data_IF_822437145213
#
_entry.id   IF_822437145213
#
_cell.length_a   1.000
_cell.length_b   1.000
_cell.length_c   1.000
_cell.angle_alpha   90.00
_cell.angle_beta   90.00
_cell.angle_gamma   90.00
#
_symmetry.space_group_name_H-M   'P 1'
#
loop_
_entity.id
_entity.type
_entity.pdbx_description
1 polymer ?
#
# COMPACT_ATOMS: atom_id res chain seq x y z
N UNK A 1 -25.03 15.41 47.33
CA UNK A 1 -25.29 14.13 48.31
C UNK A 1 -23.93 13.82 47.18
N UNK A 2 -22.39 13.95 47.90
CA UNK A 2 -21.54 13.70 47.53
C UNK A 2 -20.60 12.08 48.11
N UNK A 3 -19.93 11.77 46.48
CA UNK A 3 -19.32 10.30 47.24
C UNK A 3 -18.12 11.03 46.35
N UNK A 4 -16.98 11.60 47.12
CA UNK A 4 -15.60 11.35 46.58
C UNK A 4 -14.70 9.71 46.78
N UNK A 5 -14.37 9.04 45.73
CA UNK A 5 -13.41 7.81 45.89
C UNK A 5 -11.94 8.27 45.90
N UNK A 6 -11.58 8.21 46.60
CA UNK A 6 -9.87 8.80 46.37
C UNK A 6 -8.84 7.58 47.22
N UNK A 7 -8.39 7.14 46.65
CA UNK A 7 -6.96 6.20 46.89
C UNK A 7 -6.56 5.47 45.35
N UNK A 8 -5.53 5.03 45.51
CA UNK A 8 -4.15 5.41 46.25
C UNK A 8 -3.07 4.87 45.38
N UNK A 9 -1.84 5.24 45.14
CA UNK A 9 -0.53 5.40 44.92
C UNK A 9 -0.55 3.24 44.42
N UNK A 10 0.15 3.54 43.82
CA UNK A 10 1.21 2.11 43.52
C UNK A 10 2.17 2.33 42.43
N UNK A 11 3.44 2.95 42.58
CA UNK A 11 4.63 3.08 41.71
C UNK A 11 5.41 2.09 42.23
N UNK A 12 5.60 0.80 40.66
CA UNK A 12 6.65 -0.05 40.81
C UNK A 12 7.20 0.27 39.37
N UNK A 13 8.56 0.66 39.61
CA UNK A 13 9.16 0.71 38.64
C UNK A 13 10.14 -0.59 38.66
N UNK A 14 10.23 -1.27 37.61
CA UNK A 14 11.14 -2.30 37.14
C UNK A 14 12.25 -1.22 35.90
N UNK A 15 13.44 -1.44 36.54
CA UNK A 15 14.46 -0.91 35.77
C UNK A 15 14.90 -1.90 34.99
N UNK A 16 15.03 -1.95 33.67
CA UNK A 16 15.20 -3.33 32.82
C UNK A 16 15.94 -2.86 31.38
N UNK A 17 16.99 -2.52 32.02
CA UNK A 17 18.13 -3.42 30.43
C UNK A 17 18.43 -2.67 29.43
N UNK A 18 19.40 -1.96 29.27
CA UNK A 18 20.29 -1.82 27.66
C UNK A 18 20.13 -2.74 26.96
N UNK A 19 19.92 -3.10 25.93
CA UNK A 19 19.83 -4.33 24.90
C UNK A 19 19.93 -3.39 23.79
N UNK A 20 21.11 -2.94 23.37
CA UNK A 20 21.45 -2.26 21.74
C UNK A 20 21.31 -3.39 20.66
N UNK A 21 19.99 -3.98 20.71
CA UNK A 21 19.98 -4.39 19.29
C UNK A 21 20.29 -3.25 18.33
N UNK A 22 21.58 -2.98 17.74
CA UNK A 22 21.81 -1.99 16.65
C UNK A 22 21.64 -3.70 15.79
N UNK A 23 20.37 -3.89 15.06
CA UNK A 23 19.96 -4.68 14.12
C UNK A 23 20.28 -3.83 13.08
N UNK A 24 20.70 -4.18 12.51
CA UNK A 24 21.19 -3.52 11.10
C UNK A 24 20.08 -4.06 9.93
N UNK A 25 19.01 -4.42 10.73
CA UNK A 25 17.79 -3.89 9.64
C UNK A 25 18.41 -3.96 8.49
N UNK A 26 18.42 -4.68 7.41
CA UNK A 26 18.99 -4.06 5.92
C UNK A 26 17.58 -3.91 5.51
N UNK A 27 17.55 -2.64 5.57
CA UNK A 27 16.06 -2.25 5.04
C UNK A 27 16.67 -2.62 3.26
N UNK A 28 15.83 -3.59 2.69
CA UNK A 28 16.02 -3.56 1.60
C UNK A 28 15.37 -2.73 0.96
N UNK A 29 15.99 -2.02 -0.20
CA UNK A 29 14.78 -1.16 -0.72
C UNK A 29 13.56 -1.93 -1.56
N UNK A 30 12.44 -1.78 -0.84
CA UNK A 30 10.90 -2.55 -1.41
C UNK A 30 10.62 -1.77 -2.54
N UNK A 31 10.88 -1.87 -3.79
CA UNK A 31 10.42 -0.97 -4.66
C UNK A 31 9.04 -0.75 -4.84
N UNK A 32 8.98 0.94 -4.66
CA UNK A 32 7.94 0.99 -3.95
C UNK A 32 6.65 0.68 -5.00
N UNK A 33 5.88 0.01 -5.11
CA UNK A 33 4.76 -0.26 -5.79
C UNK A 33 3.45 1.39 -5.43
N UNK A 34 3.29 1.83 -5.95
CA UNK A 34 2.32 3.01 -5.90
C UNK A 34 1.25 2.58 -6.51
N UNK A 35 0.29 2.64 -5.75
CA UNK A 35 -0.84 2.34 -6.68
C UNK A 35 -1.72 3.70 -6.19
N UNK A 36 -2.84 4.58 -6.98
CA UNK A 36 -2.84 5.87 -7.19
C UNK A 36 -4.34 5.84 -7.22
N UNK A 37 -5.34 5.48 -6.10
CA UNK A 37 -6.79 5.85 -6.58
C UNK A 37 -7.40 6.87 -7.37
N UNK A 38 -7.94 6.32 -8.06
CA UNK A 38 -9.26 6.99 -9.39
C UNK A 38 -10.23 7.48 -9.39
N UNK A 39 -10.98 8.26 -8.47
CA UNK A 39 -12.38 7.80 -8.17
C UNK A 39 -13.34 9.34 -8.91
N UNK A 40 -14.30 9.32 -9.76
CA UNK A 40 -14.86 9.66 -10.41
C UNK A 40 -16.50 9.87 -10.42
N UNK A 41 -16.82 10.43 -9.21
CA UNK A 41 -17.98 10.98 -8.66
C UNK A 41 -19.10 11.56 -9.65
N UNK A 42 -20.06 11.49 -10.21
CA UNK A 42 -20.90 12.24 -11.19
C UNK A 42 -21.93 12.95 -10.71
N UNK A 43 -22.36 14.17 -10.13
CA UNK A 43 -23.33 14.52 -9.88
C UNK A 43 -24.34 14.00 -11.04
N UNK A 44 -25.76 14.10 -10.62
CA UNK A 44 -26.86 14.28 -11.69
C UNK A 44 -26.60 15.03 -13.16
N UNK A 45 -26.76 13.88 -13.96
CA UNK A 45 -26.49 14.69 -15.40
C UNK A 45 -27.77 14.48 -16.32
N UNK A 46 -27.95 15.11 -17.59
CA UNK A 46 -29.85 15.01 -18.32
C UNK A 46 -28.77 13.97 -19.22
N UNK A 47 -30.03 13.09 -19.79
CA UNK A 47 -29.82 12.62 -20.87
C UNK A 47 -29.31 13.01 -21.24
N UNK A 48 -28.35 12.52 -22.61
CA UNK A 48 -27.41 12.49 -23.94
C UNK A 48 -26.53 13.51 -23.49
N UNK A 49 -26.07 13.99 -22.10
CA UNK A 49 -25.48 14.93 -21.61
C UNK A 49 -23.87 14.34 -21.83
N UNK A 50 -22.77 14.92 -22.05
CA UNK A 50 -21.42 14.48 -22.39
C UNK A 50 -20.55 15.68 -21.31
N UNK A 51 -19.73 14.79 -20.06
CA UNK A 51 -19.41 15.75 -19.52
C UNK A 51 -17.56 14.84 -19.09
N UNK A 52 -16.96 16.06 -19.17
CA UNK A 52 -15.77 15.26 -18.75
C UNK A 52 -15.17 15.94 -17.40
N UNK A 53 -13.91 15.13 -16.62
CA UNK A 53 -13.65 15.10 -15.67
C UNK A 53 -12.14 15.57 -15.81
N UNK A 54 -11.46 16.02 -15.09
CA UNK A 54 -9.84 16.32 -14.80
C UNK A 54 -9.58 15.80 -13.86
N UNK A 55 -8.49 14.97 -13.59
CA UNK A 55 -7.62 14.69 -12.11
C UNK A 55 -6.30 14.39 -12.62
N UNK A 56 -5.78 15.62 -12.02
CA UNK A 56 -4.06 15.05 -11.60
C UNK A 56 -3.29 14.15 -11.28
N UNK A 57 -2.62 13.62 -11.72
CA UNK A 57 -1.67 12.80 -10.92
C UNK A 57 -0.37 12.60 -11.08
N UNK A 58 0.58 12.98 -9.74
CA UNK A 58 1.93 13.08 -9.71
C UNK A 58 2.45 12.36 -10.14
N UNK A 59 3.28 11.82 -10.46
CA UNK A 59 4.38 10.65 -10.86
C UNK A 59 5.75 11.41 -10.02
N UNK A 60 6.37 11.18 -9.11
CA UNK A 60 7.60 11.42 -8.15
C UNK A 60 8.49 10.92 -8.72
N UNK A 61 9.04 10.32 -9.79
CA UNK A 61 9.45 9.78 -10.72
C UNK A 61 9.58 8.87 -12.36
N UNK A 62 10.35 8.67 -12.75
CA UNK A 62 10.11 8.05 -13.89
C UNK A 62 9.60 6.77 -13.57
N UNK A 63 8.28 6.52 -14.51
CA UNK A 63 7.86 5.04 -14.06
C UNK A 63 7.07 4.44 -14.78
N UNK A 64 6.69 3.30 -15.14
CA UNK A 64 6.44 2.36 -16.42
C UNK A 64 4.73 2.22 -15.50
N UNK A 65 3.88 1.59 -16.36
CA UNK A 65 2.65 1.52 -15.60
C UNK A 65 2.52 0.32 -16.23
N UNK A 66 2.52 -0.36 -15.04
CA UNK A 66 2.14 -1.63 -14.42
C UNK A 66 1.05 -2.49 -15.08
N UNK A 67 -0.12 -1.74 -14.34
CA UNK A 67 -1.43 -1.81 -14.20
C UNK A 67 -2.73 -1.41 -14.43
N UNK A 68 -3.92 -1.17 -15.01
CA UNK A 68 -4.93 -0.15 -14.96
C UNK A 68 -6.22 -0.76 -14.22
N UNK A 69 -6.92 -0.51 -13.76
CA UNK A 69 -7.78 -1.07 -13.67
C UNK A 69 -9.17 -0.17 -13.44
N UNK A 70 -10.28 -0.37 -14.05
CA UNK A 70 -11.70 0.63 -14.25
C UNK A 70 -12.89 0.00 -13.98
N UNK A 71 -13.16 0.36 -12.99
CA UNK A 71 -14.77 -0.51 -12.70
C UNK A 71 -15.99 0.60 -12.69
N UNK A 72 -16.62 0.22 -13.48
CA UNK A 72 -18.03 0.80 -13.14
C UNK A 72 -19.33 0.56 -12.98
N UNK A 73 -20.10 1.59 -12.57
CA UNK A 73 -21.79 0.44 -11.73
C UNK A 73 -22.71 2.05 -11.94
N UNK A 74 -23.81 1.28 -11.74
CA UNK A 74 -25.25 1.82 -12.24
C UNK A 74 -25.30 1.66 -13.94
N UNK A 75 -25.47 3.36 -14.42
CA UNK A 75 -26.26 3.25 -15.46
C UNK A 75 -24.96 2.87 -16.75
N UNK A 76 -25.21 2.00 -17.91
CA UNK A 76 -24.95 1.98 -19.00
C UNK A 76 -24.53 2.98 -19.81
N UNK A 77 -23.25 3.85 -18.99
CA UNK A 77 -23.28 4.80 -19.82
C UNK A 77 -21.37 4.71 -20.70
N UNK A 78 -21.13 5.53 -21.98
CA UNK A 78 -20.26 5.49 -22.67
C UNK A 78 -19.06 6.33 -22.04
N UNK A 79 -17.83 5.22 -21.66
CA UNK A 79 -16.50 5.84 -20.80
C UNK A 79 -15.48 5.83 -21.66
N UNK A 80 -15.30 7.38 -21.67
CA UNK A 80 -13.80 7.75 -22.25
C UNK A 80 -12.71 8.16 -21.95
N UNK A 81 -11.81 7.14 -20.94
CA UNK A 81 -10.64 7.50 -20.15
C UNK A 81 -9.41 7.49 -20.81
N UNK A 82 -8.66 8.66 -20.81
CA UNK A 82 -7.59 8.79 -21.42
C UNK A 82 -6.41 9.45 -20.26
N UNK A 83 -4.99 9.02 -20.23
CA UNK A 83 -4.10 9.92 -19.87
C UNK A 83 -3.56 10.86 -20.51
N UNK A 84 -3.20 12.34 -19.97
CA UNK A 84 -2.90 13.21 -21.00
C UNK A 84 -2.06 13.50 -20.15
N UNK A 85 -0.15 13.57 -21.54
CA UNK A 85 0.58 14.83 -21.37
C UNK A 85 0.24 15.63 -21.97
N UNK A 86 1.32 17.10 -21.78
CA UNK A 86 1.65 18.18 -22.11
C UNK A 86 1.20 17.91 -23.96
N UNK A 87 1.76 16.95 -24.57
CA UNK A 87 1.37 17.07 -25.90
C UNK A 87 1.09 15.76 -26.58
N UNK A 88 0.37 14.48 -25.85
CA UNK A 88 -0.28 13.51 -26.37
C UNK A 88 -1.24 12.77 -25.11
N UNK A 89 -2.41 12.52 -25.42
CA UNK A 89 -3.67 11.19 -24.77
C UNK A 89 -3.55 10.26 -25.25
N UNK A 90 -2.91 9.15 -24.07
CA UNK A 90 -3.30 7.73 -24.27
C UNK A 90 -4.65 7.24 -23.77
N UNK A 91 -5.16 6.17 -24.19
CA UNK A 91 -6.51 5.73 -23.87
C UNK A 91 -6.66 4.48 -22.80
N UNK A 92 -6.75 4.68 -21.64
CA UNK A 92 -6.57 3.85 -20.23
C UNK A 92 -6.29 2.34 -20.41
N UNK A 93 -6.98 1.83 -21.45
CA UNK A 93 -6.62 0.54 -22.43
C UNK A 93 -5.20 -0.24 -22.52
N UNK A 94 -4.54 1.57 -22.86
CA UNK A 94 -3.57 1.27 -24.11
C UNK A 94 -1.91 1.49 -23.15
N UNK A 95 -2.75 1.66 -22.07
CA UNK A 95 -2.03 2.43 -20.91
C UNK A 95 -0.48 1.99 -20.56
N UNK A 96 -0.77 0.14 -19.93
CA UNK A 96 -0.15 -0.69 -19.83
C UNK A 96 1.02 -0.90 -20.63
N UNK A 97 2.48 -0.71 -19.69
CA UNK A 97 3.58 -0.94 -20.58
C UNK A 97 4.10 0.43 -21.01
N UNK A 98 3.60 1.78 -21.28
CA UNK A 98 4.10 2.65 -21.51
C UNK A 98 4.72 3.24 -20.15
N UNK A 99 5.98 4.75 -20.30
CA UNK A 99 6.87 5.15 -19.47
C UNK A 99 6.05 6.23 -19.37
N UNK A 100 5.78 6.97 -18.46
CA UNK A 100 5.86 7.92 -17.57
C UNK A 100 6.76 8.84 -17.51
N UNK A 101 6.77 10.46 -17.95
CA UNK A 101 8.11 11.22 -16.80
C UNK A 101 7.83 11.34 -15.70
N UNK A 102 8.56 12.11 -15.30
CA UNK A 102 8.35 12.44 -13.30
C UNK A 102 7.88 13.78 -13.12
N UNK A 103 6.60 14.14 -12.87
CA UNK A 103 5.48 15.94 -13.08
C UNK A 103 4.54 15.66 -12.83
N UNK A 104 3.71 15.97 -13.30
CA UNK A 104 1.54 16.18 -13.00
C UNK A 104 1.40 15.72 -14.39
N UNK A 105 0.73 14.91 -14.84
CA UNK A 105 -0.47 14.46 -16.05
C UNK A 105 -1.51 14.29 -15.20
N UNK A 106 -2.29 14.68 -16.63
CA UNK A 106 -3.86 14.91 -16.16
C UNK A 106 -4.45 13.56 -16.64
N UNK A 107 -5.32 12.95 -15.87
CA UNK A 107 -6.45 11.85 -16.30
C UNK A 107 -7.62 12.34 -16.91
N UNK A 108 -7.92 12.43 -17.85
CA UNK A 108 -9.31 12.94 -18.20
C UNK A 108 -10.03 11.79 -19.15
N UNK A 109 -11.44 11.83 -17.94
CA UNK A 109 -12.44 10.94 -18.05
C UNK A 109 -13.65 11.46 -18.57
N UNK A 110 -13.85 11.30 -19.71
CA UNK A 110 -15.15 11.61 -20.63
C UNK A 110 -15.91 10.73 -20.28
N UNK A 111 -17.33 11.10 -19.71
CA UNK A 111 -18.74 10.63 -20.10
C UNK A 111 -19.70 11.05 -20.92
N UNK A 112 -20.03 9.82 -21.75
CA UNK A 112 -21.48 10.80 -22.48
C UNK A 112 -22.40 9.42 -21.98
N UNK A 113 -24.20 10.20 -21.21
CA UNK A 113 -25.09 9.29 -20.99
C UNK A 113 -25.93 9.30 -21.69
N UNK A 114 -26.59 8.42 -22.09
CA UNK A 114 -27.41 7.64 -22.90
C UNK A 114 -28.63 8.48 -23.10
N UNK A 115 -29.33 8.48 -24.20
CA UNK A 115 -30.37 9.45 -24.68
C UNK A 115 -31.76 8.82 -23.94
N UNK A 116 -31.69 7.96 -23.46
CA UNK A 116 -32.67 7.25 -22.39
C UNK A 116 -32.12 6.81 -21.11
N UNK A 117 -32.50 7.50 -20.11
CA UNK A 117 -31.92 7.13 -19.04
C UNK A 117 -33.43 6.95 -17.97
N UNK A 118 -32.97 6.12 -17.04
CA UNK A 118 -34.45 6.19 -15.95
C UNK A 118 -34.14 6.88 -14.95
N UNK A 119 -35.39 7.42 -14.49
CA UNK A 119 -35.53 8.96 -13.32
C UNK A 119 -34.69 8.52 -12.20
N UNK A 120 -34.02 9.36 -11.57
CA UNK A 120 -33.05 8.88 -10.60
C UNK A 120 -31.47 8.29 -11.00
N UNK A 121 -31.72 7.81 -12.10
CA UNK A 121 -30.33 6.85 -12.32
C UNK A 121 -29.16 7.31 -12.33
N UNK A 122 -28.30 6.92 -11.49
CA UNK A 122 -26.77 7.21 -11.41
C UNK A 122 -25.49 6.65 -11.89
N UNK A 123 -24.96 7.35 -12.40
CA UNK A 123 -23.43 6.52 -12.42
C UNK A 123 -22.28 6.85 -11.79
N UNK A 124 -21.36 6.03 -11.52
CA UNK A 124 -20.01 6.29 -11.22
C UNK A 124 -19.21 5.19 -11.61
N UNK A 125 -17.89 5.57 -11.53
CA UNK A 125 -17.02 5.08 -12.10
C UNK A 125 -15.33 5.36 -10.62
N UNK A 126 -15.04 3.87 -10.89
CA UNK A 126 -13.59 4.18 -10.07
C UNK A 126 -12.57 3.22 -10.58
N UNK A 127 -11.21 3.81 -10.46
CA UNK A 127 -10.08 3.31 -11.14
C UNK A 127 -8.59 3.52 -10.05
N UNK A 128 -8.18 2.45 -10.84
CA UNK A 128 -6.76 2.30 -10.35
C UNK A 128 -5.27 2.35 -11.25
N UNK A 129 -4.46 2.83 -11.16
CA UNK A 129 -3.50 2.81 -11.82
C UNK A 129 -1.75 2.55 -10.94
N UNK A 130 -1.06 1.73 -11.30
CA UNK A 130 -0.39 1.06 -11.00
C UNK A 130 0.94 1.45 -11.48
N UNK A 131 1.95 2.13 -10.63
CA UNK A 131 3.38 2.38 -11.27
C UNK A 131 4.39 1.62 -10.94
N UNK A 132 5.48 1.18 -11.37
CA UNK A 132 6.63 0.74 -11.42
C UNK A 132 8.02 1.30 -11.41
N UNK A 133 8.72 1.15 -11.25
CA UNK A 133 9.86 2.17 -11.50
C UNK A 133 10.49 1.63 -12.86
N UNK A 134 10.74 2.80 -14.06
CA UNK A 134 11.29 2.40 -14.86
C UNK A 134 12.93 1.72 -15.24
N UNK A 135 13.46 2.42 -14.31
CA UNK A 135 14.84 2.37 -13.80
C UNK A 135 15.79 1.02 -12.77
N UNK A 136 14.49 0.60 -12.70
CA UNK A 136 14.78 0.06 -11.20
C UNK A 136 15.84 -1.50 -12.02
N UNK A 137 16.91 -1.20 -11.77
CA UNK A 137 17.80 -1.93 -11.29
C UNK A 137 17.32 -3.45 -10.68
N UNK A 138 16.59 -4.41 -10.84
CA UNK A 138 16.72 -5.62 -9.82
C UNK A 138 17.65 -4.92 -9.00
N UNK A 139 17.44 -5.07 -7.30
CA UNK A 139 18.54 -5.40 -6.35
C UNK A 139 19.51 -6.58 -6.69
N UNK A 140 20.76 -6.72 -6.84
CA UNK A 140 21.15 -7.89 -7.09
C UNK A 140 20.95 -8.54 -5.74
N UNK A 141 20.41 -9.60 -5.46
CA UNK A 141 19.86 -9.78 -4.50
C UNK A 141 20.78 -11.10 -4.12
N UNK A 142 21.77 -11.57 -5.71
CA UNK A 142 22.18 -12.51 -5.72
C UNK A 142 23.76 -12.92 -5.41
N UNK A 143 24.36 -12.15 -5.13
CA UNK A 143 25.55 -12.02 -5.20
C UNK A 143 26.30 -12.18 -3.61
N UNK A 144 25.89 -11.45 -2.64
CA UNK A 144 26.07 -11.23 -1.50
C UNK A 144 25.46 -11.82 -0.37
N UNK A 145 24.56 -13.09 -0.91
CA UNK A 145 23.66 -14.40 0.40
C UNK A 145 24.48 -15.16 0.51
N UNK A 146 25.42 -15.41 -0.79
CA UNK A 146 25.86 -16.76 -0.86
C UNK A 146 27.42 -16.67 0.30
N UNK A 147 27.79 -15.61 0.59
CA UNK A 147 29.21 -15.64 1.60
C UNK A 147 28.80 -14.98 3.16
N UNK A 148 27.62 -14.28 3.12
CA UNK A 148 27.30 -13.79 4.41
C UNK A 148 26.42 -14.58 5.57
N UNK A 149 25.55 -15.57 4.49
CA UNK A 149 24.51 -16.85 5.30
C UNK A 149 24.97 -17.87 6.39
N UNK A 150 25.93 -18.50 5.96
CA UNK A 150 26.72 -19.21 7.15
C UNK A 150 27.10 -18.67 7.99
N UNK A 151 27.10 -17.57 8.34
CA UNK A 151 28.04 -16.86 9.60
C UNK A 151 27.17 -17.10 10.86
N UNK A 152 25.32 -16.49 10.39
CA UNK A 152 24.12 -16.12 11.27
C UNK A 152 23.40 -17.62 11.22
N UNK A 153 23.41 -18.44 10.87
CA UNK A 153 22.67 -19.53 11.43
C UNK A 153 22.43 -20.64 12.84
N UNK A 154 24.52 -20.49 13.23
CA UNK A 154 24.56 -21.04 14.23
C UNK A 154 23.81 -20.03 16.05
N UNK A 155 23.68 -18.94 16.01
CA UNK A 155 23.30 -18.31 16.43
C UNK A 155 21.99 -18.51 17.25
N UNK A 156 21.49 -18.81 16.62
CA UNK A 156 19.51 -19.09 16.87
C UNK A 156 19.38 -20.54 17.62
N UNK A 157 20.14 -21.27 17.07
CA UNK A 157 20.07 -22.57 17.81
C UNK A 157 20.44 -22.90 19.24
N UNK A 158 21.83 -21.81 19.87
CA UNK A 158 21.80 -21.94 20.74
C UNK A 158 21.59 -21.42 22.10
N UNK A 159 20.62 -20.36 21.80
CA UNK A 159 19.42 -19.36 22.53
C UNK A 159 18.43 -20.18 22.69
N UNK A 160 17.66 -20.78 21.85
CA UNK A 160 16.38 -21.58 22.03
C UNK A 160 16.48 -22.67 23.05
N UNK A 161 17.86 -23.43 23.17
CA UNK A 161 17.91 -24.06 24.41
C UNK A 161 17.77 -23.77 25.44
N UNK A 162 18.31 -22.66 26.07
CA UNK A 162 19.05 -22.43 26.95
C UNK A 162 17.18 -22.00 27.81
N UNK A 163 16.40 -21.24 26.99
CA UNK A 163 15.07 -20.77 27.42
C UNK A 163 14.51 -21.99 27.54
N UNK A 164 14.45 -22.92 26.82
CA UNK A 164 13.90 -24.32 27.29
C UNK A 164 14.15 -24.67 28.14
N UNK A 165 15.39 -25.07 28.72
CA UNK A 165 16.00 -25.35 29.72
C UNK A 165 15.94 -24.75 31.01
N UNK A 166 15.38 -23.60 30.95
CA UNK A 166 15.41 -22.52 32.31
C UNK A 166 13.53 -22.91 32.87
N UNK A 167 12.71 -22.71 31.96
CA UNK A 167 11.70 -23.39 31.71
C UNK A 167 11.34 -24.34 32.18
N UNK A 168 12.38 -25.85 32.04
CA UNK A 168 11.62 -26.65 32.53
C UNK A 168 12.46 -26.93 34.28
N UNK A 169 12.93 -26.29 34.41
CA UNK A 169 13.91 -26.66 36.08
C UNK A 169 13.08 -25.85 36.55
N UNK A 170 12.25 -24.91 36.64
CA UNK A 170 11.12 -24.06 37.79
C UNK A 170 9.92 -25.34 37.79
N UNK A 171 9.54 -25.95 37.20
CA UNK A 171 8.57 -27.26 37.21
C UNK A 171 8.50 -28.05 38.00
N UNK A 172 10.21 -28.78 38.17
CA UNK A 172 10.67 -29.62 39.00
C UNK A 172 10.70 -28.88 40.42
N UNK A 173 10.43 -27.57 40.85
CA UNK A 173 10.56 -27.32 42.36
C UNK A 173 9.50 -26.91 42.85
N UNK A 174 8.30 -26.89 41.82
CA UNK A 174 6.84 -26.89 42.45
C UNK A 174 6.21 -27.86 43.21
N UNK A 175 7.07 -29.19 42.57
CA UNK A 175 6.28 -30.59 42.88
C UNK A 175 7.00 -31.51 44.24
N UNK A 176 7.88 -30.43 44.81
CA UNK A 176 8.45 -30.93 46.22
C UNK A 176 7.87 -30.03 47.58
N UNK A 177 6.63 -29.38 47.46
CA UNK A 177 6.35 -28.79 48.35
C UNK A 177 4.91 -29.33 48.76
N UNK A 178 4.49 -30.43 48.24
CA UNK A 178 3.17 -31.01 48.41
C UNK A 178 2.91 -32.20 48.88
#
# INVERSE_FOLDING_TARGET
>A
MTICFRRALGTLVPAMIIGAVLGAASIAPVAATVAQPVDVNLQTMLPGESRAVIQEVTVSQRARVAATEWTTAGVDADWNIRLCTDTDCTRWQDLVGTTLASGTHEIRATITMPNQLDQGATASASGSITFIEADATLPSTGATLASGALGAGIAAIVGGFVIVLIARRRRAQEEDES
#
